data_IF_016288504475
#
_entry.id   IF_016288504475
#
_cell.length_a   1.000
_cell.length_b   1.000
_cell.length_c   1.000
_cell.angle_alpha   90.00
_cell.angle_beta   90.00
_cell.angle_gamma   90.00
#
_symmetry.space_group_name_H-M   'P 1'
#
loop_
_entity.id
_entity.type
_entity.pdbx_description
1 polymer ?
#
# COMPACT_ATOMS: atom_id res chain seq x y z
N UNK A 1 -4.77 12.52 11.43
CA UNK A 1 -4.20 12.84 10.35
C UNK A 1 -4.15 14.23 10.42
N UNK A 2 -3.26 15.05 9.84
CA UNK A 2 -3.43 16.64 9.54
C UNK A 2 -3.54 16.37 7.70
N UNK A 3 -4.81 17.04 7.26
CA UNK A 3 -4.86 17.32 5.63
C UNK A 3 -3.72 17.98 5.02
N UNK A 4 -3.09 18.41 6.07
CA UNK A 4 -2.08 19.08 5.10
C UNK A 4 -0.45 18.27 4.89
N UNK A 5 -0.43 17.15 5.47
CA UNK A 5 0.37 15.71 5.62
C UNK A 5 0.21 15.15 4.20
N UNK A 6 -0.79 15.06 3.77
CA UNK A 6 -0.85 14.39 2.68
C UNK A 6 -0.47 14.90 1.64
N UNK A 7 0.02 16.17 0.92
CA UNK A 7 0.47 16.66 -0.22
C UNK A 7 1.91 16.53 -0.65
N UNK A 8 2.71 15.38 0.21
CA UNK A 8 3.87 15.36 -0.38
C UNK A 8 4.30 15.21 -1.44
N UNK A 9 5.20 15.69 -2.54
CA UNK A 9 5.71 15.62 -3.47
C UNK A 9 6.22 14.03 -3.93
N UNK A 10 6.99 13.48 -3.17
CA UNK A 10 7.77 12.34 -3.18
C UNK A 10 6.81 11.04 -3.47
N UNK A 11 5.38 11.29 -3.40
CA UNK A 11 4.63 10.43 -3.52
C UNK A 11 3.56 10.08 -4.16
N UNK A 12 2.77 10.97 -4.97
CA UNK A 12 1.81 10.82 -5.20
C UNK A 12 1.69 11.18 -6.65
N UNK A 13 2.90 11.77 -7.34
CA UNK A 13 3.50 11.41 -9.27
C UNK A 13 3.70 10.06 -8.72
N UNK A 14 4.45 9.49 -8.15
CA UNK A 14 5.18 8.44 -8.48
C UNK A 14 4.46 7.16 -8.55
N UNK A 15 3.09 7.48 -7.32
CA UNK A 15 2.16 6.20 -7.48
C UNK A 15 1.20 6.22 -8.31
N UNK A 16 1.28 7.61 -9.26
CA UNK A 16 0.21 7.82 -10.31
C UNK A 16 0.88 7.05 -11.38
N UNK A 17 2.28 6.95 -11.49
CA UNK A 17 2.89 6.28 -12.96
C UNK A 17 2.92 4.81 -12.69
N UNK A 18 2.61 4.47 -11.51
CA UNK A 18 2.83 2.55 -11.23
C UNK A 18 2.00 2.22 -12.07
N UNK A 19 0.69 1.96 -12.39
CA UNK A 19 -0.47 1.43 -13.39
C UNK A 19 0.56 1.19 -15.05
N UNK A 20 1.67 2.59 -15.01
CA UNK A 20 1.54 2.86 -16.37
C UNK A 20 3.31 1.85 -16.86
N UNK A 21 3.38 1.81 -15.93
CA UNK A 21 4.84 0.65 -16.49
C UNK A 21 5.51 -0.32 -16.59
N UNK A 22 5.23 -0.54 -17.92
CA UNK A 22 5.06 -2.04 -18.56
C UNK A 22 5.77 -3.35 -18.27
N UNK A 23 7.31 -2.82 -17.43
CA UNK A 23 7.58 -4.16 -17.07
C UNK A 23 7.24 -4.59 -15.44
N UNK A 24 6.10 -3.57 -14.47
CA UNK A 24 4.98 -3.98 -13.75
C UNK A 24 4.13 -4.49 -13.89
N UNK A 25 3.82 -5.22 -15.90
CA UNK A 25 2.41 -5.25 -15.76
C UNK A 25 2.08 -6.79 -15.42
N UNK A 26 2.97 -7.61 -15.43
CA UNK A 26 2.37 -8.95 -14.36
C UNK A 26 2.18 -9.04 -13.44
N UNK A 27 2.26 -7.69 -12.18
CA UNK A 27 2.06 -7.34 -11.24
C UNK A 27 0.88 -6.95 -10.71
N UNK A 28 0.29 -5.71 -11.68
CA UNK A 28 -0.53 -4.98 -11.20
C UNK A 28 -1.47 -5.63 -11.04
N UNK A 29 -2.19 -6.79 -11.53
CA UNK A 29 -3.20 -7.36 -11.00
C UNK A 29 -3.82 -8.20 -9.58
N UNK A 30 -1.93 -7.95 -8.78
CA UNK A 30 -2.37 -8.11 -7.34
C UNK A 30 -2.02 -7.01 -6.51
N UNK A 31 -2.08 -6.11 -7.00
CA UNK A 31 -2.14 -4.65 -6.44
C UNK A 31 -3.65 -3.98 -5.89
N UNK A 32 -4.60 -4.70 -6.32
CA UNK A 32 -5.89 -4.27 -6.29
C UNK A 32 -6.61 -3.26 -6.47
N UNK A 33 -5.64 -2.32 -8.11
CA UNK A 33 -6.34 -1.45 -8.66
C UNK A 33 -7.72 -1.65 -9.15
N UNK A 34 -8.41 -0.59 -9.41
CA UNK A 34 -9.47 -0.63 -10.01
C UNK A 34 -9.42 -1.69 -11.17
N UNK A 35 -10.24 -2.21 -11.72
CA UNK A 35 -10.35 -2.63 -13.48
C UNK A 35 -10.24 -2.31 -14.45
N UNK A 36 -10.50 -0.98 -14.58
CA UNK A 36 -10.48 -0.63 -15.44
C UNK A 36 -9.37 0.02 -16.25
N UNK A 37 -8.64 0.30 -15.05
CA UNK A 37 -7.22 1.11 -14.86
C UNK A 37 -5.97 0.02 -15.27
N UNK A 38 -6.56 -1.02 -15.11
CA UNK A 38 -5.79 -2.54 -15.40
C UNK A 38 -5.70 -2.95 -16.87
N UNK A 39 -6.87 -2.58 -17.53
CA UNK A 39 -7.51 -2.77 -19.02
C UNK A 39 -7.24 -1.18 -19.51
N UNK A 40 -7.22 -0.27 -19.26
CA UNK A 40 -6.67 1.05 -19.75
C UNK A 40 -5.62 1.50 -19.39
N UNK A 41 -4.11 1.20 -19.24
CA UNK A 41 -3.31 2.06 -18.65
C UNK A 41 -2.30 3.26 -19.31
N UNK A 42 -3.07 3.47 -20.28
CA UNK A 42 -2.55 3.92 -21.47
C UNK A 42 -2.88 5.98 -21.10
N UNK A 43 -4.20 5.87 -20.51
CA UNK A 43 -4.79 6.79 -20.34
C UNK A 43 -3.91 7.63 -19.56
N UNK A 44 -3.54 6.84 -17.82
CA UNK A 44 -2.71 7.41 -17.10
C UNK A 44 -1.12 7.63 -17.60
N UNK A 45 -0.58 7.42 -18.82
CA UNK A 45 0.49 7.54 -19.22
C UNK A 45 0.20 9.14 -19.62
N UNK A 46 -0.52 9.50 -20.54
CA UNK A 46 -0.53 10.85 -20.77
C UNK A 46 -0.63 11.88 -19.89
N UNK A 47 -1.98 11.46 -18.75
CA UNK A 47 -2.00 12.51 -17.41
C UNK A 47 -1.02 12.34 -16.45
N UNK A 48 -0.26 11.45 -16.31
CA UNK A 48 1.07 11.95 -15.60
C UNK A 48 2.09 12.03 -15.95
N UNK A 49 2.01 12.20 -17.57
CA UNK A 49 3.17 13.08 -18.23
C UNK A 49 3.05 14.63 -18.23
N UNK A 50 1.42 15.28 -18.41
CA UNK A 50 0.99 16.20 -18.48
C UNK A 50 1.26 16.80 -16.69
N UNK A 51 0.99 16.16 -15.94
CA UNK A 51 1.11 16.59 -14.48
C UNK A 51 2.87 16.49 -14.03
N UNK A 52 3.88 16.28 -14.98
CA UNK A 52 4.97 15.90 -14.65
C UNK A 52 5.47 16.94 -15.01
N UNK A 53 5.37 17.68 -16.46
CA UNK A 53 5.60 18.80 -16.97
C UNK A 53 5.08 20.08 -16.36
N UNK A 54 4.12 20.23 -16.23
CA UNK A 54 3.39 20.86 -15.43
C UNK A 54 4.09 21.39 -14.42
N UNK A 55 4.35 20.18 -13.20
CA UNK A 55 5.07 20.84 -12.43
C UNK A 55 6.38 21.37 -12.05
N UNK A 56 7.07 20.23 -12.96
CA UNK A 56 8.61 21.12 -13.95
C UNK A 56 8.51 22.30 -14.48
N UNK A 57 7.45 23.09 -15.34
CA UNK A 57 7.30 24.30 -15.89
C UNK A 57 7.00 25.51 -14.48
N UNK A 58 6.71 24.63 -13.70
CA UNK A 58 6.11 25.70 -12.38
C UNK A 58 7.22 25.69 -11.72
N UNK A 59 7.78 24.76 -10.72
CA UNK A 59 8.57 25.31 -10.46
C UNK A 59 9.92 25.43 -11.13
N UNK A 60 10.20 25.94 -12.51
CA UNK A 60 11.03 26.64 -13.07
C UNK A 60 10.62 27.97 -12.55
N UNK A 61 9.12 28.67 -12.89
CA UNK A 61 8.71 29.91 -12.83
C UNK A 61 8.66 30.35 -11.59
N UNK A 62 8.32 29.51 -10.52
CA UNK A 62 8.05 30.03 -9.37
C UNK A 62 9.55 30.40 -8.95
N UNK A 63 10.68 29.56 -9.17
CA UNK A 63 12.19 29.49 -8.81
C UNK A 63 12.28 29.57 -6.78
N UNK A 64 12.27 30.96 -6.35
CA UNK A 64 12.61 31.21 -4.67
C UNK A 64 11.32 31.34 -4.00
N UNK A 65 10.86 31.21 -4.93
CA UNK A 65 9.09 31.74 -4.34
C UNK A 65 8.49 30.27 -3.77
N UNK A 66 9.32 28.94 -4.01
CA UNK A 66 9.14 28.02 -4.02
C UNK A 66 9.67 27.14 -2.20
N UNK A 67 10.48 28.02 -1.63
CA UNK A 67 11.24 28.16 -0.57
C UNK A 67 10.42 28.52 0.92
N UNK A 68 9.22 29.18 0.02
CA UNK A 68 7.96 29.48 1.22
C UNK A 68 7.25 28.18 1.44
N UNK A 69 7.57 27.84 3.16
CA UNK A 69 7.02 26.94 3.79
C UNK A 69 5.76 26.69 3.24
N UNK A 70 5.24 25.77 2.60
CA UNK A 70 3.93 24.73 2.05
C UNK A 70 3.92 25.21 0.69
N UNK A 71 4.47 25.89 0.14
CA UNK A 71 3.99 26.33 -1.64
C UNK A 71 4.34 25.23 -1.93
N UNK A 72 5.42 24.15 -2.28
CA UNK A 72 5.55 23.08 -2.73
C UNK A 72 4.40 21.93 -2.78
N UNK A 73 3.81 21.81 -1.06
CA UNK A 73 2.59 21.36 -1.07
C UNK A 73 1.39 21.85 -1.79
N UNK A 74 1.12 23.15 -2.22
CA UNK A 74 0.09 23.48 -2.82
C UNK A 74 -0.22 23.18 -4.39
N UNK A 75 1.55 23.64 -4.05
CA UNK A 75 1.32 23.11 -6.36
C UNK A 75 1.26 21.69 -6.47
N UNK A 76 2.05 20.82 -5.50
CA UNK A 76 1.60 19.31 -5.67
C UNK A 76 0.26 18.58 -5.67
N UNK A 77 -1.06 19.48 -4.56
CA UNK A 77 -1.90 19.26 -4.42
C UNK A 77 -3.23 20.10 -5.67
N UNK A 78 -2.75 21.00 -6.21
CA UNK A 78 -3.40 21.56 -7.44
C UNK A 78 -3.00 20.66 -8.66
N UNK A 79 -1.61 20.17 -9.07
CA UNK A 79 -1.18 19.28 -9.74
C UNK A 79 -1.94 17.66 -9.76
N UNK A 80 -2.41 17.73 -8.87
CA UNK A 80 -2.60 15.96 -8.26
C UNK A 80 -4.00 15.93 -8.61
N UNK A 81 -5.01 17.20 -7.89
CA UNK A 81 -6.30 17.25 -8.16
C UNK A 81 -6.63 17.64 -9.36
N UNK A 82 -5.88 18.34 -10.54
CA UNK A 82 -5.95 17.97 -11.75
C UNK A 82 -5.83 17.03 -12.78
N UNK A 83 -4.93 16.40 -12.34
CA UNK A 83 -4.76 14.70 -12.62
C UNK A 83 -6.03 13.94 -12.46
N UNK A 84 -6.58 13.67 -11.51
CA UNK A 84 -7.93 13.19 -11.00
C UNK A 84 -9.17 13.71 -11.33
N UNK A 85 -9.06 14.98 -11.63
CA UNK A 85 -9.79 15.26 -12.55
C UNK A 85 -10.58 15.08 -13.94
N UNK A 86 -9.05 15.02 -14.35
CA UNK A 86 -8.32 14.35 -15.95
C UNK A 86 -8.81 12.92 -16.03
N UNK A 87 -8.89 12.10 -15.00
CA UNK A 87 -8.72 10.82 -14.77
C UNK A 87 -10.68 10.46 -14.70
N UNK A 88 -11.19 11.01 -13.74
CA UNK A 88 -12.62 11.30 -13.69
C UNK A 88 -13.58 11.46 -14.98
N UNK A 89 -12.79 12.33 -16.00
CA UNK A 89 -13.40 12.93 -17.41
C UNK A 89 -13.26 11.98 -18.03
N UNK A 90 -12.10 10.66 -18.53
CA UNK A 90 -12.14 9.81 -19.40
C UNK A 90 -12.43 8.57 -19.30
N UNK A 91 -12.27 8.52 -17.64
CA UNK A 91 -12.66 6.87 -17.60
C UNK A 91 -13.69 6.63 -16.03
N UNK A 92 -14.27 8.11 -15.63
CA UNK A 92 -14.72 8.22 -14.91
C UNK A 92 -15.12 8.31 -13.79
N UNK A 93 -15.96 9.03 -12.92
CA UNK A 93 -15.47 9.73 -11.36
C UNK A 93 -15.48 8.45 -10.61
N UNK A 94 -16.17 7.55 -10.35
CA UNK A 94 -15.77 6.42 -9.67
C UNK A 94 -14.38 5.91 -9.54
N UNK A 95 -14.05 5.30 -10.58
CA UNK A 95 -12.52 5.34 -10.84
C UNK A 95 -11.62 6.10 -10.51
N UNK A 96 -11.45 7.49 -10.47
CA UNK A 96 -11.26 8.36 -9.94
C UNK A 96 -11.11 8.38 -8.48
N UNK A 97 -12.03 8.26 -7.75
CA UNK A 97 -12.34 8.19 -6.40
C UNK A 97 -11.66 7.22 -5.88
N UNK A 98 -11.92 5.64 -6.81
CA UNK A 98 -11.31 4.36 -5.84
C UNK A 98 -9.91 4.24 -6.53
N UNK A 99 -9.47 4.92 -6.95
CA UNK A 99 -7.81 4.89 -7.96
C UNK A 99 -7.01 5.80 -6.78
N UNK A 100 -7.87 7.05 -6.01
CA UNK A 100 -7.27 7.94 -5.18
C UNK A 100 -7.28 7.31 -3.65
N UNK A 101 -8.62 6.42 -3.52
CA UNK A 101 -8.55 5.51 -2.19
C UNK A 101 -7.46 4.56 -1.95
N UNK A 102 -7.18 4.19 -3.25
CA UNK A 102 -5.91 3.28 -3.57
C UNK A 102 -4.55 3.94 -3.34
N UNK A 103 -4.14 4.96 -3.95
CA UNK A 103 -2.92 5.35 -3.83
C UNK A 103 -2.50 6.09 -2.08
N UNK A 104 -3.89 6.79 -1.33
CA UNK A 104 -3.62 7.05 -0.06
C UNK A 104 -3.60 5.59 1.03
N UNK A 105 -4.66 4.54 0.59
CA UNK A 105 -4.05 3.22 1.36
C UNK A 105 -2.74 3.00 1.52
N UNK A 106 -1.67 2.87 0.53
CA UNK A 106 -0.78 1.91 0.33
C UNK A 106 0.15 3.12 0.93
N UNK A 107 0.37 4.53 0.24
CA UNK A 107 1.33 5.26 0.27
C UNK A 107 1.55 6.76 1.60
N UNK A 108 -0.02 6.77 1.26
CA UNK A 108 -0.12 7.95 2.50
C UNK A 108 -0.47 7.52 3.60
N UNK A 109 -1.52 6.30 3.90
CA UNK A 109 -2.11 5.99 5.63
C UNK A 109 -0.94 5.06 6.11
N UNK A 110 -0.38 6.12 7.13
CA UNK A 110 0.33 5.78 7.74
C UNK A 110 0.03 4.14 8.72
N UNK A 111 -1.90 4.87 9.39
CA UNK A 111 -2.43 3.82 9.79
C UNK A 111 -2.27 2.53 8.82
N UNK A 112 -2.68 2.58 7.90
CA UNK A 112 -3.39 1.59 7.07
C UNK A 112 -2.27 0.86 6.88
N UNK A 113 -0.78 1.34 6.71
CA UNK A 113 0.66 0.45 6.31
C UNK A 113 0.95 -0.44 7.55
N UNK A 114 1.12 0.66 8.89
CA UNK A 114 1.15 -0.03 10.20
C UNK A 114 0.16 -1.29 10.46
N UNK A 115 -1.09 -0.62 10.17
CA UNK A 115 -1.90 -2.28 10.27
C UNK A 115 -1.66 -3.76 9.40
N UNK A 116 -1.60 -3.19 7.91
CA UNK A 116 -1.02 -4.38 6.98
C UNK A 116 0.20 -5.31 7.63
N UNK A 117 1.30 -4.10 7.88
CA UNK A 117 2.21 -4.91 8.42
C UNK A 117 1.94 -5.53 9.89
N UNK A 118 1.44 -5.31 11.05
CA UNK A 118 1.31 -6.04 11.69
C UNK A 118 0.27 -7.73 11.27
N UNK A 119 -0.95 -7.60 10.75
CA UNK A 119 -1.54 -8.59 10.15
C UNK A 119 -0.79 -9.37 9.47
N UNK A 120 -0.15 -8.96 8.43
CA UNK A 120 0.96 -10.00 7.70
C UNK A 120 1.63 -10.20 8.84
N UNK A 121 2.32 -9.46 9.97
CA UNK A 121 3.29 -10.28 10.78
C UNK A 121 2.21 -11.51 11.47
N UNK A 122 1.14 -11.17 12.08
CA UNK A 122 0.73 -12.05 13.18
C UNK A 122 0.06 -13.43 11.95
N UNK A 123 -0.04 -13.38 10.83
CA UNK A 123 -0.93 -14.05 9.79
C UNK A 123 0.44 -15.14 9.64
N UNK A 124 1.43 -14.48 9.58
CA UNK A 124 2.83 -15.51 8.77
C UNK A 124 2.92 -16.39 10.34
N UNK A 125 2.83 -16.07 11.41
CA UNK A 125 2.97 -16.45 12.91
C UNK A 125 2.08 -17.96 13.09
N UNK A 126 0.97 -17.79 11.86
CA UNK A 126 -0.32 -18.86 12.43
C UNK A 126 0.34 -20.33 11.41
N UNK A 127 1.45 -19.85 10.62
CA UNK A 127 1.81 -20.58 9.96
C UNK A 127 3.37 -21.66 10.39
N UNK A 128 4.06 -20.93 11.16
CA UNK A 128 5.12 -21.17 11.97
C UNK A 128 5.31 -22.84 12.82
N UNK A 129 6.05 -23.47 12.15
CA UNK A 129 6.46 -24.67 12.87
C UNK A 129 6.99 -24.36 14.29
N UNK A 130 6.37 -24.83 15.47
CA UNK A 130 6.70 -24.60 16.58
C UNK A 130 8.02 -24.92 17.23
N UNK A 131 8.37 -26.25 16.30
CA UNK A 131 10.10 -26.14 16.60
C UNK A 131 10.81 -25.24 16.29
N UNK A 132 10.95 -23.91 15.21
CA UNK A 132 11.27 -22.92 14.77
C UNK A 132 11.55 -21.98 16.24
N UNK A 133 12.50 -21.11 16.05
CA UNK A 133 13.02 -20.91 16.97
C UNK A 133 12.01 -19.27 17.39
N UNK A 134 11.54 -19.18 16.17
CA UNK A 134 10.31 -17.84 16.14
C UNK A 134 9.00 -18.66 16.28
N UNK A 135 8.91 -20.23 15.85
CA UNK A 135 7.67 -20.73 16.89
C UNK A 135 7.30 -20.99 18.27
N UNK A 136 8.62 -20.83 18.67
CA UNK A 136 8.62 -20.82 20.34
C UNK A 136 7.38 -19.56 21.21
N UNK A 137 7.13 -18.82 20.18
CA UNK A 137 6.63 -18.01 20.42
C UNK A 137 5.21 -17.47 19.67
N UNK A 138 4.75 -18.60 19.15
CA UNK A 138 3.19 -18.53 18.47
C UNK A 138 2.25 -18.68 19.39
N UNK A 139 1.23 -18.14 19.31
CA UNK A 139 0.06 -18.35 19.89
C UNK A 139 -0.33 -19.43 19.55
N UNK A 140 -1.02 -19.91 19.72
CA UNK A 140 -2.55 -21.25 18.56
C UNK A 140 -3.17 -20.54 18.25
N UNK A 141 -3.61 -20.34 16.75
CA UNK A 141 -4.53 -19.42 16.04
C UNK A 141 -6.00 -20.23 16.98
N UNK A 142 -7.43 -19.32 17.02
CA UNK A 142 -8.54 -19.82 16.68
C UNK A 142 -8.64 -20.82 15.83
N UNK A 143 -9.35 -21.82 16.35
CA UNK A 143 -9.86 -22.79 15.17
C UNK A 143 -10.40 -22.80 13.77
N UNK A 144 -11.30 -21.78 13.72
CA UNK A 144 -11.95 -20.87 12.85
C UNK A 144 -10.90 -20.35 11.92
N UNK A 145 -10.09 -19.75 12.21
CA UNK A 145 -9.07 -19.31 11.86
C UNK A 145 -8.10 -20.17 10.85
N UNK A 146 -7.82 -21.81 11.53
CA UNK A 146 -7.33 -22.65 10.99
C UNK A 146 -7.60 -23.31 9.95
N UNK A 147 -8.79 -23.50 10.15
CA UNK A 147 -9.53 -24.18 8.64
C UNK A 147 -9.79 -23.12 7.57
N UNK A 148 -9.40 -21.98 7.58
CA UNK A 148 -9.12 -21.16 6.87
C UNK A 148 -7.98 -20.92 5.99
N UNK A 149 -6.37 -21.27 7.60
CA UNK A 149 -5.39 -21.22 6.77
C UNK A 149 -5.03 -21.77 5.10
N UNK A 150 -5.11 -22.99 4.91
CA UNK A 150 -5.04 -23.38 3.55
C UNK A 150 -5.80 -22.26 2.40
N UNK A 151 -6.69 -21.75 2.90
CA UNK A 151 -7.31 -20.77 1.74
C UNK A 151 -6.39 -19.51 1.13
N UNK A 152 -6.12 -19.52 2.60
CA UNK A 152 -5.04 -17.65 2.26
C UNK A 152 -3.57 -17.77 2.19
N UNK A 153 -2.96 -19.11 2.21
CA UNK A 153 -2.07 -19.61 2.03
C UNK A 153 -0.78 -18.65 1.37
N UNK A 154 -1.31 -19.06 0.08
CA UNK A 154 -0.53 -18.11 -1.37
C UNK A 154 -0.52 -16.52 -1.01
N UNK A 155 -1.69 -16.08 -0.38
CA UNK A 155 -1.85 -14.88 -0.05
C UNK A 155 -0.49 -14.37 1.14
N UNK A 156 -0.27 -15.24 2.68
CA UNK A 156 0.42 -14.95 3.39
C UNK A 156 1.92 -15.86 3.66
N UNK A 157 1.87 -16.51 2.69
CA UNK A 157 3.27 -17.42 3.14
C UNK A 157 4.48 -17.02 2.65
N UNK A 158 5.43 -16.69 3.79
CA UNK A 158 6.95 -15.93 3.55
C UNK A 158 7.00 -16.28 2.32
N UNK A 159 7.59 -17.34 1.81
CA UNK A 159 8.47 -17.84 0.74
C UNK A 159 8.04 -17.14 -0.43
N UNK A 160 6.39 -17.50 -0.68
CA UNK A 160 5.74 -17.19 -2.02
C UNK A 160 5.87 -15.74 -1.67
N UNK A 161 5.76 -14.21 -0.93
CA UNK A 161 6.15 -13.32 -1.27
C UNK A 161 7.00 -12.86 -1.13
N UNK A 162 8.57 -13.36 -0.98
CA UNK A 162 9.84 -13.44 -0.92
C UNK A 162 10.10 -13.77 -2.90
N UNK A 163 9.47 -14.65 -3.19
CA UNK A 163 9.73 -14.96 -4.93
C UNK A 163 9.04 -14.20 -5.63
N UNK A 164 7.85 -13.58 -5.25
CA UNK A 164 7.52 -12.68 -6.08
C UNK A 164 7.94 -11.28 -5.87
N UNK A 165 8.55 -10.61 -4.67
CA UNK A 165 9.90 -9.52 -4.46
C UNK A 165 10.59 -9.80 -5.37
N UNK A 166 11.32 -11.21 -5.38
CA UNK A 166 12.49 -11.04 -6.02
C UNK A 166 12.43 -11.17 -7.05
N UNK A 167 11.63 -11.82 -8.18
CA UNK A 167 10.76 -11.50 -9.23
C UNK A 167 10.65 -10.03 -10.18
N UNK A 168 9.68 -9.09 -8.90
CA UNK A 168 9.50 -8.13 -9.16
C UNK A 168 10.88 -7.52 -9.56
N UNK A 169 12.24 -7.32 -8.48
CA UNK A 169 13.41 -6.56 -8.39
C UNK A 169 14.28 -7.30 -9.48
N UNK A 170 13.28 -8.50 -9.99
CA UNK A 170 15.07 -8.93 -10.95
C UNK A 170 14.32 -8.29 -12.41
N UNK A 171 13.10 -7.51 -12.86
CA UNK A 171 12.48 -7.37 -14.17
C UNK A 171 12.29 -5.79 -13.99
N UNK A 172 12.51 -5.04 -12.68
CA UNK A 172 12.97 -3.56 -12.47
C UNK A 172 14.07 -3.00 -13.52
N UNK A 173 14.12 -2.02 -13.68
CA UNK A 173 14.79 -1.12 -14.47
C UNK A 173 16.18 -1.06 -13.17
N UNK A 174 17.65 -1.07 -13.44
CA UNK A 174 18.12 -0.50 -12.96
C UNK A 174 18.12 0.87 -12.90
N UNK A 175 18.43 1.22 -11.73
CA UNK A 175 17.97 2.63 -10.91
C UNK A 175 19.03 3.65 -12.02
N UNK A 176 19.13 4.65 -12.51
CA UNK A 176 19.80 5.90 -12.97
C UNK A 176 20.96 5.78 -12.52
N UNK A 177 22.31 5.89 -13.09
CA UNK A 177 23.13 5.77 -12.39
C UNK A 177 24.05 7.11 -11.69
N UNK A 178 23.32 8.38 -12.18
CA UNK A 178 23.05 9.81 -11.56
C UNK A 178 21.91 10.29 -10.94
N UNK A 179 21.89 9.86 -9.47
CA UNK A 179 21.47 10.83 -8.75
C UNK A 179 22.02 10.74 -7.09
N UNK A 180 22.99 11.13 -7.29
CA UNK A 180 24.04 12.73 -6.38
C UNK A 180 24.68 11.36 -5.01
N UNK A 181 26.19 11.86 -5.20
CA UNK A 181 27.22 11.27 -4.74
C UNK A 181 27.05 10.65 -3.20
N UNK A 182 26.21 10.15 -2.80
CA UNK A 182 26.01 9.33 -1.42
C UNK A 182 25.04 8.66 -1.29
N UNK A 183 23.94 8.22 -1.91
CA UNK A 183 22.83 7.09 -1.87
C UNK A 183 22.52 6.17 -3.51
N UNK A 184 23.78 5.05 -2.90
CA UNK A 184 23.69 4.24 -4.21
C UNK A 184 22.29 3.75 -3.46
N UNK A 185 21.02 4.27 -4.04
CA UNK A 185 19.65 3.30 -4.24
C UNK A 185 20.56 2.01 -4.76
N UNK A 186 20.12 0.42 -4.14
CA UNK A 186 20.58 -0.40 -4.78
C UNK A 186 19.81 -0.89 -5.77
N UNK A 187 18.29 -0.42 -5.51
CA UNK A 187 17.14 -0.80 -6.20
C UNK A 187 16.01 0.67 -6.44
N UNK A 188 15.44 0.22 -7.46
CA UNK A 188 14.48 1.38 -8.28
C UNK A 188 13.34 1.35 -7.39
N UNK A 189 13.14 2.85 -7.70
CA UNK A 189 11.90 3.33 -6.27
C UNK A 189 10.64 2.60 -6.81
N UNK A 190 10.16 2.64 -7.92
CA UNK A 190 9.27 2.12 -7.86
C UNK A 190 8.41 0.90 -8.14
N UNK A 191 9.86 0.04 -7.77
CA UNK A 191 10.25 -1.18 -7.54
C UNK A 191 10.04 -1.30 -6.09
N UNK A 192 10.63 -0.66 -5.27
CA UNK A 192 10.08 -0.86 -3.73
C UNK A 192 8.68 -0.28 -3.41
N UNK A 193 8.13 0.89 -4.29
CA UNK A 193 6.41 0.78 -4.04
C UNK A 193 5.65 0.04 -3.95
N UNK A 194 6.12 -0.88 -5.88
CA UNK A 194 5.10 -1.90 -5.85
C UNK A 194 5.21 -2.93 -5.02
N UNK A 195 6.50 -3.42 -4.31
CA UNK A 195 6.52 -4.28 -3.77
C UNK A 195 5.90 -3.97 -2.56
N UNK A 196 6.28 -3.05 -1.87
CA UNK A 196 5.33 -2.12 -0.27
C UNK A 196 3.92 -2.47 -0.63
N UNK A 197 3.04 -2.12 -1.89
CA UNK A 197 1.67 -2.12 -2.04
C UNK A 197 1.26 -3.67 -2.37
N UNK A 198 2.42 -4.59 -2.86
CA UNK A 198 1.90 -5.60 -3.25
C UNK A 198 1.51 -6.57 -1.99
N UNK A 199 2.55 -6.51 -0.79
CA UNK A 199 2.22 -7.22 0.23
C UNK A 199 1.60 -6.41 1.52
N UNK A 200 0.77 -5.33 1.03
CA UNK A 200 -0.21 -4.60 1.89
C UNK A 200 -1.61 -5.45 1.27
N UNK A 201 -1.67 -5.22 -0.17
CA UNK A 201 -2.66 -5.69 -1.04
C UNK A 201 -2.99 -7.27 -0.46
N UNK A 202 -1.86 -7.92 -0.93
CA UNK A 202 -1.86 -9.20 -0.14
C UNK A 202 -2.94 -9.65 1.15
N UNK A 203 -2.35 -8.88 1.63
CA UNK A 203 -2.87 -9.05 3.19
C UNK A 203 -3.91 -8.36 3.28
N UNK A 204 -4.42 -7.47 2.76
CA UNK A 204 -5.82 -6.97 2.62
C UNK A 204 -6.70 -8.01 2.49
N UNK A 205 -6.08 -8.87 1.38
CA UNK A 205 -7.13 -9.78 0.47
C UNK A 205 -6.92 -10.70 1.51
N UNK A 206 -5.94 -11.25 2.18
CA UNK A 206 -6.19 -12.07 3.33
C UNK A 206 -7.26 -12.19 4.55
N UNK A 207 -7.29 -11.08 4.81
CA UNK A 207 -8.00 -10.24 6.02
C UNK A 207 -10.04 -10.63 5.41
N UNK A 208 -9.69 -10.04 4.16
CA UNK A 208 -11.15 -10.01 3.80
C UNK A 208 -11.75 -11.07 3.02
N UNK A 209 -11.05 -12.26 2.64
CA UNK A 209 -11.67 -14.07 2.60
C UNK A 209 -11.70 -14.03 4.56
N UNK A 210 -10.71 -14.03 5.55
CA UNK A 210 -11.46 -14.28 7.12
C UNK A 210 -12.70 -13.84 7.50
N UNK A 211 -12.97 -12.21 6.95
CA UNK A 211 -13.86 -11.45 7.54
C UNK A 211 -15.11 -12.36 6.34
N UNK A 212 -14.94 -12.86 5.10
CA UNK A 212 -16.28 -13.26 4.21
C UNK A 212 -16.71 -14.55 4.93
N UNK A 213 -15.82 -15.24 6.00
CA UNK A 213 -16.25 -16.66 6.56
C UNK A 213 -16.91 -16.27 7.51
N UNK A 214 -16.30 -15.76 8.29
CA UNK A 214 -16.00 -15.81 9.75
C UNK A 214 -17.62 -14.77 10.05
N UNK A 215 -18.23 -15.25 11.20
CA UNK A 215 -19.44 -14.15 12.09
C UNK A 215 -18.86 -13.03 13.19
N UNK A 216 -19.31 -12.39 13.37
CA UNK A 216 -18.71 -10.80 14.66
C UNK A 216 -18.20 -12.07 15.60
N UNK A 217 -18.63 -12.98 15.94
CA UNK A 217 -17.78 -13.44 17.54
C UNK A 217 -16.36 -14.25 17.43
N UNK A 218 -16.47 -14.63 16.09
CA UNK A 218 -15.23 -15.58 15.24
C UNK A 218 -14.39 -15.06 15.07
N UNK A 219 -14.69 -13.30 14.50
CA UNK A 219 -13.87 -12.71 13.89
C UNK A 219 -13.07 -11.49 14.67
N UNK A 220 -14.01 -11.39 15.98
CA UNK A 220 -13.45 -11.14 17.34
C UNK A 220 -12.39 -11.92 17.87
N UNK A 221 -12.84 -12.99 17.82
CA UNK A 221 -11.48 -13.83 18.79
C UNK A 221 -10.07 -14.00 17.80
N UNK A 222 -10.09 -13.96 16.10
CA UNK A 222 -9.57 -13.63 15.79
C UNK A 222 -8.50 -12.31 15.54
N UNK A 223 -9.20 -11.30 16.03
CA UNK A 223 -8.13 -9.87 16.34
C UNK A 223 -8.03 -10.27 17.45
N UNK A 224 -8.66 -10.73 18.59
CA UNK A 224 -8.18 -11.09 20.21
C UNK A 224 -6.55 -11.93 20.13
N UNK A 225 -6.79 -13.15 19.38
CA UNK A 225 -5.38 -13.50 18.60
C UNK A 225 -4.53 -12.84 18.09
N UNK A 226 -4.35 -12.42 16.99
CA UNK A 226 -3.65 -11.45 16.27
C UNK A 226 -2.81 -10.40 17.22
N UNK A 227 -3.87 -9.85 18.51
CA UNK A 227 -3.05 -9.10 19.05
C UNK A 227 -2.33 -9.54 20.16
N UNK A 228 -2.42 -10.57 21.13
CA UNK A 228 -1.55 -11.35 22.02
C UNK A 228 -0.37 -11.80 21.51
N UNK A 229 -0.65 -12.29 19.78
CA UNK A 229 0.50 -12.88 19.02
C UNK A 229 1.72 -11.88 18.97
N UNK A 230 1.17 -10.73 18.80
CA UNK A 230 1.96 -8.96 18.33
C UNK A 230 2.26 -8.79 19.46
N UNK A 231 1.65 -9.04 20.79
CA UNK A 231 2.30 -8.45 22.34
C UNK A 231 3.16 -9.62 22.22
N UNK A 232 2.99 -10.51 22.08
CA UNK A 232 4.46 -12.15 22.95
C UNK A 232 5.87 -12.04 21.92
N UNK A 233 4.88 -11.16 20.92
CA UNK A 233 6.71 -10.94 19.99
C UNK A 233 7.70 -10.13 20.56
N UNK A 234 8.01 -10.91 21.65
CA UNK A 234 8.96 -9.55 22.46
C UNK A 234 10.18 -9.50 21.56
N UNK A 235 11.40 -8.36 21.69
CA UNK A 235 11.32 -7.16 23.25
C UNK A 235 12.31 -6.07 22.23
N UNK A 236 12.25 -6.17 21.00
CA UNK A 236 13.96 -5.53 20.74
C UNK A 236 13.37 -3.97 20.01
N UNK A 237 11.64 -3.79 19.22
CA UNK A 237 11.19 -2.92 17.99
C UNK A 237 10.20 -2.30 18.91
N UNK A 238 10.29 -1.39 19.74
CA UNK A 238 9.80 -0.66 20.06
C UNK A 238 8.26 0.70 19.56
N UNK A 239 8.81 0.39 18.31
CA UNK A 239 7.85 0.92 16.89
C UNK A 239 7.00 -0.20 16.43
N UNK A 240 7.23 -1.25 16.91
CA UNK A 240 6.58 -2.59 16.20
C UNK A 240 4.96 -2.23 17.23
N UNK A 241 5.79 -2.31 18.74
CA UNK A 241 4.31 -2.50 19.76
C UNK A 241 3.51 -0.81 19.55
N UNK A 242 4.49 0.06 19.29
CA UNK A 242 3.38 1.37 19.28
C UNK A 242 2.45 1.32 17.88
N UNK A 243 2.29 0.85 17.10
CA UNK A 243 1.08 0.42 15.72
C UNK A 243 0.24 -0.36 16.37
N UNK A 244 -0.85 0.08 16.31
CA UNK A 244 -2.09 -0.69 16.63
C UNK A 244 -2.33 -1.22 15.47
N UNK A 245 -2.75 -2.46 15.43
CA UNK A 245 -3.72 -3.79 14.92
C UNK A 245 -4.81 -2.97 14.24
N UNK A 246 -5.29 -1.80 14.76
CA UNK A 246 -6.91 -1.33 13.83
C UNK A 246 -7.72 -2.42 13.55
N UNK A 247 -7.65 -3.19 14.32
CA UNK A 247 -8.09 -4.57 14.29
C UNK A 247 -9.56 -5.15 13.91
N UNK A 248 -10.55 -4.41 14.22
CA UNK A 248 -11.87 -4.45 13.43
C UNK A 248 -11.74 -3.91 12.35
N UNK A 249 -11.15 -3.10 12.03
CA UNK A 249 -11.46 -1.93 10.82
C UNK A 249 -11.17 -3.02 9.64
N UNK A 250 -10.18 -3.53 9.74
CA UNK A 250 -9.65 -4.45 8.34
C UNK A 250 -10.26 -5.88 8.07
N UNK A 251 -11.09 -6.50 9.31
CA UNK A 251 -11.37 -7.38 9.28
C UNK A 251 -13.11 -7.06 9.13
N UNK A 252 -13.53 -6.25 7.94
CA UNK A 252 -14.76 -6.16 7.98
C UNK A 252 -15.49 -6.27 5.98
N UNK A 253 -16.21 -7.25 6.07
CA UNK A 253 -16.89 -7.15 4.61
C UNK A 253 -16.51 -6.39 3.75
N UNK A 254 -16.98 -4.86 4.02
CA UNK A 254 -16.73 -4.16 3.37
C UNK A 254 -16.15 -2.51 3.52
N UNK A 255 -14.80 -3.02 2.99
CA UNK A 255 -13.83 -1.70 3.03
C UNK A 255 -13.69 -1.12 2.13
N UNK A 256 -14.93 -0.99 1.22
CA UNK A 256 -14.83 0.42 0.48
C UNK A 256 -15.22 1.36 1.04
N UNK A 257 -15.75 1.37 2.35
CA UNK A 257 -16.05 2.65 3.24
C UNK A 257 -15.09 3.35 3.80
N UNK A 258 -13.66 3.16 3.69
CA UNK A 258 -12.74 3.61 4.21
C UNK A 258 -13.13 5.19 4.15
N UNK A 259 -13.61 5.95 4.81
CA UNK A 259 -13.88 7.24 5.14
C UNK A 259 -12.59 8.32 4.81
N UNK A 260 -11.52 7.87 3.88
CA UNK A 260 -10.47 9.19 3.49
C UNK A 260 -11.62 10.12 3.09
N UNK A 261 -10.72 11.09 3.48
CA UNK A 261 -11.75 12.63 3.44
C UNK A 261 -11.29 12.69 1.73
N UNK A 262 -12.63 12.82 1.29
CA UNK A 262 -12.96 13.69 -0.28
C UNK A 262 -11.95 15.10 0.16
N UNK A 263 -11.11 15.27 -1.15
CA UNK A 263 -10.14 16.49 -1.51
C UNK A 263 -11.10 17.28 -2.79
N UNK A 264 -12.49 16.63 -3.22
CA UNK A 264 -12.70 17.07 -4.07
C UNK A 264 -13.96 18.32 -3.40
N UNK A 265 -13.53 19.66 -2.67
CA UNK A 265 -14.50 20.15 -2.77
C UNK A 265 -13.11 21.68 -3.19
#
# INVERSE_FOLDING_TARGET
MEFESLWDDSTWLPALSLPTLEWATPFLPLLGLPDLLLKQPEVLKGIHAQAINELQSQRQELGWALAKKGAMKKLTKEIVTQAFQNIAAQIGQEVAVNFKAWIIFHFICNEAQSAMFQWDVALNYAYLPENSRRGKRKISPPIELIQLLPEIWDLVDFERRKELDNHLMLVAPSPPNEQSPYEYMEKCYEATMISSALNQALTLKALQTIASRLDDTQRQEVVKWAQTQIQAMDNKNEYIRSQKLCADKYLQSNLINLNFPSVFN
#
